data_IF_720587951255
#
_entry.id   IF_720587951255
#
_cell.length_a   1.000
_cell.length_b   1.000
_cell.length_c   1.000
_cell.angle_alpha   90.00
_cell.angle_beta   90.00
_cell.angle_gamma   90.00
#
_symmetry.space_group_name_H-M   'P 1'
#
loop_
_entity.id
_entity.type
_entity.pdbx_description
1 polymer ?
#
# COMPACT_ATOMS: atom_id res chain seq x y z
N UNK A 1 -1.30 -2.37 -2.65
CA UNK A 1 -1.27 -3.17 -4.01
C UNK A 1 0.22 -3.39 -4.60
N UNK A 2 0.60 -4.21 -4.35
CA UNK A 2 2.09 -4.65 -4.79
C UNK A 2 2.48 -4.02 -5.97
N UNK A 3 2.79 -3.20 -5.94
CA UNK A 3 3.23 -2.56 -7.34
C UNK A 3 4.61 -3.00 -7.22
N UNK A 4 5.27 -3.48 -5.90
CA UNK A 4 6.48 -3.28 -5.60
C UNK A 4 6.82 -4.90 -6.29
N UNK A 5 6.23 -5.86 -6.46
CA UNK A 5 7.23 -6.95 -7.16
C UNK A 5 6.98 -6.77 -8.65
N UNK A 6 6.24 -5.79 -9.58
CA UNK A 6 6.67 -5.63 -10.90
C UNK A 6 7.87 -4.28 -11.15
N UNK A 7 7.72 -3.74 -10.02
CA UNK A 7 8.80 -2.84 -9.98
C UNK A 7 10.19 -3.42 -9.56
N UNK A 8 10.34 -4.41 -8.99
CA UNK A 8 11.35 -5.15 -8.63
C UNK A 8 11.72 -6.05 -9.49
N UNK A 9 11.33 -6.20 -10.46
CA UNK A 9 11.33 -7.04 -11.99
C UNK A 9 11.40 -5.67 -13.16
N UNK A 10 11.53 -4.77 -13.05
CA UNK A 10 11.86 -3.72 -13.81
C UNK A 10 13.21 -2.57 -13.02
N UNK A 11 12.96 -2.34 -11.90
CA UNK A 11 14.06 -1.79 -11.20
C UNK A 11 14.14 -1.78 -9.86
N UNK A 12 15.02 -3.20 -9.02
CA UNK A 12 15.24 -3.38 -7.74
C UNK A 12 15.10 -2.35 -6.72
N UNK A 13 16.00 -0.96 -7.12
CA UNK A 13 16.25 0.13 -6.40
C UNK A 13 14.69 1.03 -6.52
N UNK A 14 14.21 1.01 -7.26
CA UNK A 14 12.53 1.29 -7.18
C UNK A 14 11.46 1.04 -6.08
N UNK A 15 12.03 -0.88 -5.91
CA UNK A 15 11.37 -1.24 -5.10
C UNK A 15 11.34 -1.19 -3.66
N UNK A 16 12.41 -0.34 -3.03
CA UNK A 16 12.77 -0.26 -2.35
C UNK A 16 11.70 0.74 -1.44
N UNK A 17 11.14 1.76 -2.51
CA UNK A 17 9.92 2.33 -2.37
C UNK A 17 8.74 1.61 -2.14
N UNK A 18 8.68 0.47 -2.08
CA UNK A 18 7.49 -0.27 -1.36
C UNK A 18 7.53 -0.79 -0.32
N UNK A 19 9.01 -1.17 0.12
CA UNK A 19 9.39 -1.45 1.13
C UNK A 19 9.06 0.15 2.41
N UNK A 20 9.01 1.55 1.65
CA UNK A 20 8.70 2.46 2.60
C UNK A 20 7.48 2.46 3.13
N UNK A 21 6.40 2.11 1.71
CA UNK A 21 4.67 1.69 2.00
C UNK A 21 4.62 0.98 3.53
N UNK A 22 5.63 -0.07 3.52
CA UNK A 22 5.58 -0.71 4.96
C UNK A 22 5.80 -0.06 6.32
N UNK A 23 6.86 1.23 5.89
CA UNK A 23 7.10 1.80 7.36
C UNK A 23 6.23 3.21 7.76
N UNK A 24 5.40 2.95 8.23
CA UNK A 24 4.78 4.00 9.11
C UNK A 24 5.77 3.81 10.30
N UNK A 25 5.72 5.11 10.60
CA UNK A 25 6.27 5.64 11.84
C UNK A 25 5.35 5.55 12.63
N UNK A 26 5.65 5.22 13.69
CA UNK A 26 5.24 5.19 15.31
C UNK A 26 5.87 6.12 16.16
N UNK A 27 4.78 6.86 17.10
CA UNK A 27 4.97 7.49 17.98
C UNK A 27 3.94 6.99 19.05
N UNK A 28 4.70 7.28 20.34
CA UNK A 28 3.75 6.94 21.59
C UNK A 28 2.50 5.44 21.44
N UNK A 29 3.37 4.43 20.51
CA UNK A 29 2.27 3.84 20.28
C UNK A 29 1.33 3.51 19.20
N UNK A 30 1.63 4.94 18.31
CA UNK A 30 0.19 5.32 17.18
C UNK A 30 1.16 5.55 15.98
N UNK A 31 0.35 5.12 15.26
CA UNK A 31 1.38 5.65 13.50
C UNK A 31 0.75 7.25 13.18
N UNK A 32 2.09 7.54 13.68
CA UNK A 32 2.60 8.81 12.76
C UNK A 32 2.28 9.45 11.29
N UNK A 33 0.69 9.70 10.94
CA UNK A 33 0.93 9.45 9.42
C UNK A 33 1.23 10.83 8.78
N UNK A 34 1.25 12.10 9.62
CA UNK A 34 1.89 13.17 8.59
C UNK A 34 3.55 12.79 8.86
N UNK A 35 4.41 12.72 9.57
CA UNK A 35 5.62 12.13 9.68
C UNK A 35 5.79 10.71 8.60
N UNK A 36 5.08 9.73 8.61
CA UNK A 36 5.02 8.70 7.89
C UNK A 36 5.09 9.31 6.20
N UNK A 37 4.17 10.24 6.16
CA UNK A 37 4.06 10.46 4.52
C UNK A 37 5.25 12.22 4.32
N UNK A 38 5.90 12.55 5.57
CA UNK A 38 6.76 13.84 4.94
C UNK A 38 8.06 12.45 4.90
N UNK A 39 8.43 11.01 5.51
CA UNK A 39 9.29 10.73 4.64
C UNK A 39 8.89 9.71 3.75
N UNK A 40 7.56 9.72 3.06
CA UNK A 40 7.44 9.30 1.47
C UNK A 40 8.11 10.67 1.07
N UNK A 41 7.40 11.34 1.30
CA UNK A 41 7.95 13.04 0.48
C UNK A 41 9.36 12.78 0.47
N UNK A 42 10.33 12.82 1.49
CA UNK A 42 11.84 13.02 1.15
C UNK A 42 12.48 11.77 0.59
N UNK A 43 12.01 10.42 0.50
CA UNK A 43 12.59 9.59 -0.27
C UNK A 43 12.05 9.61 -2.02
N UNK A 44 11.01 10.38 -1.95
CA UNK A 44 10.35 10.62 -3.30
C UNK A 44 11.53 12.11 -3.86
N UNK A 45 11.93 12.72 -3.28
CA UNK A 45 12.68 14.18 -3.46
C UNK A 45 14.27 13.29 -3.98
N UNK A 46 14.39 12.44 -2.44
CA UNK A 46 15.66 11.72 -2.94
C UNK A 46 16.34 11.18 -4.44
N UNK A 47 14.81 10.70 -4.65
CA UNK A 47 15.00 9.63 -6.08
C UNK A 47 14.49 10.55 -7.22
N UNK A 48 14.26 11.47 -7.11
CA UNK A 48 14.22 12.56 -8.43
C UNK A 48 14.93 13.28 -8.19
N UNK A 49 16.48 13.20 -7.64
CA UNK A 49 17.80 14.25 -7.68
C UNK A 49 18.00 13.67 -8.75
N UNK A 50 19.28 14.66 -9.89
CA UNK A 50 20.11 13.98 -10.34
C UNK A 50 21.35 12.93 -10.12
N UNK A 51 21.56 13.07 -8.59
CA UNK A 51 22.59 12.34 -8.70
C UNK A 51 21.68 10.35 -8.06
N UNK A 52 20.62 10.43 -8.23
CA UNK A 52 19.73 9.09 -8.29
C UNK A 52 19.31 8.38 -9.80
N UNK A 53 19.90 9.60 -10.72
CA UNK A 53 19.14 9.45 -12.23
C UNK A 53 19.43 8.07 -12.42
N UNK A 54 20.59 7.48 -12.45
CA UNK A 54 21.66 5.94 -12.67
C UNK A 54 20.92 5.37 -11.84
N UNK A 55 20.26 5.24 -10.55
CA UNK A 55 19.70 4.13 -9.82
C UNK A 55 17.82 4.39 -10.33
N UNK A 56 17.52 5.09 -11.08
CA UNK A 56 16.04 4.79 -11.64
C UNK A 56 16.09 4.37 -12.81
N UNK A 57 17.25 3.86 -13.52
CA UNK A 57 17.03 2.92 -15.06
C UNK A 57 17.81 1.56 -14.88
N UNK A 58 16.83 0.95 -15.35
CA UNK A 58 17.48 -0.69 -15.45
C UNK A 58 17.25 -1.44 -16.80
N UNK A 59 18.42 -1.70 -17.45
CA UNK A 59 18.43 -1.96 -19.15
C UNK A 59 17.40 -0.63 -19.68
N UNK A 60 16.58 -0.66 -20.05
CA UNK A 60 15.39 0.03 -20.90
C UNK A 60 14.77 0.66 -20.25
N UNK A 61 14.43 0.44 -19.46
CA UNK A 61 13.28 0.93 -18.55
C UNK A 61 13.49 1.64 -17.02
N UNK A 62 13.16 3.40 -17.26
CA UNK A 62 13.35 3.65 -15.95
C UNK A 62 12.27 4.29 -15.25
N UNK A 63 12.27 4.45 -13.98
CA UNK A 63 11.17 5.21 -13.10
C UNK A 63 11.10 6.41 -13.45
N UNK A 64 10.06 6.93 -13.45
CA UNK A 64 10.29 8.35 -14.90
C UNK A 64 8.82 9.35 -14.17
N UNK A 65 8.47 8.54 -12.75
CA UNK A 65 7.49 9.21 -11.74
C UNK A 65 7.38 8.49 -10.34
N UNK A 66 7.00 8.98 -9.50
CA UNK A 66 6.80 8.63 -8.25
C UNK A 66 5.42 9.61 -7.52
N UNK A 67 4.83 8.75 -7.32
CA UNK A 67 3.59 9.66 -6.61
C UNK A 67 2.37 9.05 -5.36
N UNK A 68 2.31 9.56 -4.59
CA UNK A 68 1.84 8.48 -3.15
C UNK A 68 0.13 8.70 -3.42
N UNK A 69 -0.41 7.52 -3.62
CA UNK A 69 -1.72 6.87 -3.48
C UNK A 69 -2.62 6.82 -2.27
N UNK A 70 -2.41 7.11 -1.16
CA UNK A 70 -2.83 6.75 0.15
C UNK A 70 -2.41 6.12 0.93
N UNK A 71 -3.43 6.01 1.93
CA UNK A 71 -2.86 4.77 2.80
C UNK A 71 -3.54 3.50 2.80
N UNK A 72 -3.61 2.29 2.52
CA UNK A 72 -4.19 1.36 2.61
C UNK A 72 -4.92 0.43 4.12
N UNK A 73 -6.15 0.59 4.02
CA UNK A 73 -6.72 0.35 5.54
C UNK A 73 -7.15 -1.05 5.21
N UNK A 74 -7.52 -2.09 6.42
CA UNK A 74 -8.40 -3.15 6.57
C UNK A 74 -9.81 -2.62 6.27
N UNK A 75 -10.39 -3.25 4.85
CA UNK A 75 -11.26 -3.34 4.02
C UNK A 75 -12.35 -4.35 4.34
N UNK A 76 -13.24 -5.03 5.74
CA UNK A 76 -13.86 -6.21 6.01
C UNK A 76 -15.50 -5.68 5.31
N UNK A 77 -15.86 -7.14 5.58
CA UNK A 77 -17.40 -6.88 4.99
C UNK A 77 -18.07 -7.79 6.67
N UNK A 78 -17.49 -7.95 7.40
CA UNK A 78 -17.69 -7.80 9.12
C UNK A 78 -16.97 -6.87 9.97
N UNK A 79 -17.58 -5.98 10.57
CA UNK A 79 -16.54 -4.94 11.39
C UNK A 79 -16.53 -6.00 12.76
N UNK A 80 -16.79 -6.75 13.24
CA UNK A 80 -16.38 -7.33 13.90
C UNK A 80 -15.04 -8.00 14.10
N UNK A 81 -14.42 -7.96 12.16
CA UNK A 81 -12.83 -8.39 11.83
C UNK A 81 -11.93 -6.90 12.43
N UNK A 82 -12.02 -6.93 13.54
CA UNK A 82 -11.51 -5.74 14.10
C UNK A 82 -9.88 -5.85 15.16
N UNK A 83 -9.80 -7.30 15.15
CA UNK A 83 -8.78 -7.57 15.82
C UNK A 83 -7.78 -8.66 15.48
N UNK A 84 -6.55 -8.55 15.63
CA UNK A 84 -5.86 -9.44 14.97
C UNK A 84 -6.18 -11.02 15.35
N UNK A 85 -6.53 -11.61 16.71
CA UNK A 85 -7.51 -13.02 16.21
C UNK A 85 -8.43 -13.11 15.40
N UNK A 86 -9.52 -12.28 15.40
CA UNK A 86 -10.38 -12.33 14.26
C UNK A 86 -9.93 -12.56 12.82
N UNK A 87 -8.96 -12.25 12.69
CA UNK A 87 -8.36 -12.51 11.36
C UNK A 87 -8.18 -14.04 11.25
N UNK A 88 -8.09 -14.83 11.94
CA UNK A 88 -7.60 -16.39 12.31
C UNK A 88 -8.82 -16.98 10.77
N UNK A 89 -8.24 -17.95 10.12
CA UNK A 89 -9.70 -18.70 9.38
C UNK A 89 -10.36 -16.96 8.11
N UNK A 90 -10.49 -16.44 8.14
CA UNK A 90 -10.47 -15.33 7.44
C UNK A 90 -9.71 -15.36 5.62
N UNK A 91 -10.67 -15.16 5.02
CA UNK A 91 -10.36 -14.96 3.27
C UNK A 91 -9.85 -13.59 3.32
N UNK A 92 -8.25 -13.59 2.98
CA UNK A 92 -7.51 -12.20 2.64
C UNK A 92 -7.26 -12.00 1.06
N UNK A 93 -7.62 -11.17 0.46
CA UNK A 93 -7.45 -10.85 -1.42
C UNK A 93 -5.86 -10.80 -1.43
N UNK A 94 -5.17 -11.58 -1.82
CA UNK A 94 -3.62 -12.17 -1.83
C UNK A 94 -3.02 -11.57 -3.43
N UNK A 95 -2.57 -10.75 -3.96
CA UNK A 95 -2.25 -10.51 -5.14
C UNK A 95 -1.16 -11.82 -5.71
N UNK A 96 -1.42 -12.77 -6.54
CA UNK A 96 -0.71 -13.70 -7.44
C UNK A 96 0.90 -13.19 -7.05
N UNK A 97 1.22 -11.93 -7.13
CA UNK A 97 2.55 -11.36 -7.76
C UNK A 97 3.43 -10.93 -6.43
N UNK A 98 2.86 -10.60 -5.51
CA UNK A 98 2.97 -10.75 -3.92
C UNK A 98 3.54 -11.74 -3.01
N UNK A 99 4.67 -12.18 -3.17
CA UNK A 99 4.42 -14.13 -2.38
C UNK A 99 4.87 -12.70 -0.52
N UNK A 100 4.84 -11.44 -0.37
CA UNK A 100 5.24 -10.93 0.95
C UNK A 100 3.84 -11.04 1.89
N UNK A 101 2.73 -10.65 0.52
CA UNK A 101 1.92 -10.42 1.21
C UNK A 101 0.93 -11.98 1.80
N UNK A 102 1.14 -13.19 0.93
CA UNK A 102 0.94 -14.39 0.99
C UNK A 102 1.13 -14.58 1.83
N UNK A 103 2.48 -14.87 2.40
CA UNK A 103 2.88 -15.34 3.66
C UNK A 103 2.93 -14.56 4.90
N UNK A 104 2.68 -12.52 4.98
CA UNK A 104 1.68 -12.51 6.38
C UNK A 104 0.32 -13.08 6.41
N UNK A 105 -0.34 -12.94 5.45
CA UNK A 105 -1.61 -13.54 5.05
C UNK A 105 -1.68 -14.66 5.99
N UNK A 106 -0.86 -15.86 5.72
CA UNK A 106 -0.49 -17.48 6.20
C UNK A 106 -0.39 -16.82 7.92
N UNK A 107 0.82 -15.81 8.08
CA UNK A 107 1.61 -16.00 9.55
C UNK A 107 0.02 -15.65 10.18
N UNK A 108 -0.31 -14.72 10.45
CA UNK A 108 -1.85 -14.73 11.41
C UNK A 108 -3.35 -15.36 10.98
N UNK A 109 -2.59 -16.83 10.42
CA UNK A 109 -3.44 -17.41 10.41
C UNK A 109 -5.01 -17.47 9.81
N UNK A 110 -4.81 -16.59 8.37
CA UNK A 110 -5.63 -15.64 7.74
C UNK A 110 -5.33 -17.34 6.17
N UNK A 111 -6.37 -17.31 5.32
CA UNK A 111 -6.47 -17.61 4.30
C UNK A 111 -6.07 -16.74 3.03
N UNK A 112 -5.12 -16.88 2.50
CA UNK A 112 -4.62 -16.04 1.19
C UNK A 112 -5.43 -16.59 -0.14
N UNK A 113 -6.72 -15.51 -0.27
CA UNK A 113 -7.68 -16.06 -1.68
C UNK A 113 -6.70 -15.35 -2.80
N UNK A 114 -6.17 -16.16 -3.44
CA UNK A 114 -5.57 -15.69 -5.24
C UNK A 114 -6.63 -14.53 -5.76
N UNK A 115 -5.57 -12.99 -6.48
CA UNK A 115 -6.29 -12.04 -6.76
C UNK A 115 -5.11 -11.54 -7.08
N UNK A 116 -5.83 -10.14 -8.63
CA UNK A 116 -4.81 -9.54 -8.87
C UNK A 116 -5.79 -7.92 -8.76
N UNK A 117 -5.18 -6.74 -9.27
CA UNK A 117 -5.61 -5.58 -9.36
C UNK A 117 -7.15 -5.77 -10.08
N UNK A 118 -7.35 -6.45 -10.95
CA UNK A 118 -8.14 -6.22 -12.00
C UNK A 118 -9.55 -6.96 -11.77
N UNK A 119 -9.21 -7.91 -10.32
CA UNK A 119 -10.67 -8.87 -9.37
C UNK A 119 -10.49 -8.44 -8.07
N UNK A 120 -9.83 -8.48 -7.35
CA UNK A 120 -9.75 -8.19 -5.90
C UNK A 120 -10.96 -7.63 -5.27
N UNK A 121 -11.19 -6.00 -6.45
CA UNK A 121 -12.44 -5.63 -5.48
C UNK A 121 -14.04 -6.73 -5.54
N UNK A 122 -13.91 -6.58 -7.13
CA UNK A 122 -15.25 -7.51 -7.22
C UNK A 122 -15.08 -9.33 -6.11
N UNK A 123 -14.08 -9.76 -6.14
CA UNK A 123 -14.42 -10.93 -5.13
C UNK A 123 -14.37 -10.23 -3.61
N UNK A 124 -14.38 -8.90 -3.28
CA UNK A 124 -14.70 -8.36 -1.90
C UNK A 124 -16.01 -8.20 -2.30
N UNK A 125 -16.77 -7.41 -3.04
CA UNK A 125 -18.29 -7.13 -3.29
C UNK A 125 -19.21 -7.92 -3.61
N UNK A 126 -18.30 -9.92 -3.55
CA UNK A 126 -19.72 -10.19 -3.65
C UNK A 126 -18.73 -11.51 -2.83
N UNK A 127 -18.53 -11.05 -1.95
CA UNK A 127 -18.37 -12.06 -0.97
C UNK A 127 -17.06 -13.33 -0.88
N UNK A 128 -16.50 -13.80 -1.92
CA UNK A 128 -15.74 -14.48 -1.86
C UNK A 128 -14.20 -14.33 -1.19
N UNK A 129 -13.95 -12.92 -0.47
CA UNK A 129 -13.11 -12.91 0.31
C UNK A 129 -13.87 -11.69 1.23
N UNK A 130 -13.13 -12.05 2.63
CA UNK A 130 -13.57 -11.11 3.86
C UNK A 130 -13.13 -9.69 4.46
N UNK A 131 -11.83 -10.07 3.68
CA UNK A 131 -11.05 -8.68 3.67
C UNK A 131 -10.26 -8.34 2.53
N UNK A 132 -10.16 -6.88 2.36
CA UNK A 132 -9.09 -6.53 1.38
C UNK A 132 -8.19 -5.48 1.71
N UNK A 133 -7.15 -4.95 1.29
CA UNK A 133 -6.41 -3.76 1.80
C UNK A 133 -6.23 -2.52 0.85
N UNK A 134 -6.99 -1.32 1.02
CA UNK A 134 -7.22 -0.58 -0.45
C UNK A 134 -6.91 0.64 0.48
N UNK A 135 -6.90 1.78 0.02
CA UNK A 135 -6.66 3.24 0.07
C UNK A 135 -8.52 3.62 -0.15
N UNK A 136 -8.38 4.79 0.46
CA UNK A 136 -9.66 5.60 0.53
C UNK A 136 -10.04 5.89 -1.06
N UNK A 137 -8.89 6.09 -1.75
CA UNK A 137 -9.44 6.63 -3.05
C UNK A 137 -9.83 5.46 -3.77
N UNK A 138 -10.07 4.18 -3.72
CA UNK A 138 -10.29 2.99 -4.24
C UNK A 138 -12.08 2.69 -3.75
N UNK A 139 -12.60 3.44 -2.95
CA UNK A 139 -13.78 3.52 -2.00
C UNK A 139 -14.85 3.29 -3.27
N UNK A 140 -15.24 4.70 -4.15
CA UNK A 140 -15.99 4.48 -4.62
C UNK A 140 -15.81 4.14 -6.35
N UNK A 141 -14.58 4.41 -6.72
CA UNK A 141 -14.20 3.80 -8.14
C UNK A 141 -14.57 2.18 -8.30
N UNK A 142 -14.62 1.66 -7.39
CA UNK A 142 -14.54 0.30 -7.15
C UNK A 142 -15.54 -0.43 -6.67
N UNK A 143 -16.69 0.54 -6.16
CA UNK A 143 -17.82 0.34 -5.40
C UNK A 143 -17.58 -0.78 -4.32
N UNK A 144 -16.93 -0.61 -3.21
CA UNK A 144 -16.35 -0.86 -1.87
C UNK A 144 -17.57 -0.93 -1.02
N UNK A 145 -18.30 0.17 -1.21
CA UNK A 145 -19.30 -0.06 -0.28
C UNK A 145 -20.83 -0.95 -0.64
N UNK A 146 -20.28 -1.83 -1.64
CA UNK A 146 -21.09 -2.97 -1.47
C UNK A 146 -20.42 -4.23 -0.71
N UNK A 147 -19.05 -4.30 -0.61
CA UNK A 147 -18.66 -5.42 -0.24
C UNK A 147 -18.85 -5.43 1.39
N UNK A 148 -18.93 -3.91 1.74
CA UNK A 148 -19.12 -3.38 3.38
C UNK A 148 -20.12 -3.99 3.28
N UNK A 149 -21.34 -3.13 2.82
CA UNK A 149 -22.71 -3.22 3.21
C UNK A 149 -23.17 -2.34 4.71
N UNK A 150 -23.80 -3.39 5.35
CA UNK A 150 -24.07 -2.77 6.55
C UNK A 150 -23.68 -2.92 7.89
N UNK A 151 -22.97 -4.13 6.98
CA UNK A 151 -22.04 -5.16 8.36
C UNK A 151 -20.61 -5.03 8.45
N UNK A 152 -20.00 -4.50 7.48
CA UNK A 152 -18.54 -4.47 7.21
C UNK A 152 -18.39 -2.40 7.93
N UNK A 153 -17.12 -2.79 7.60
CA UNK A 153 -16.29 -1.26 8.29
C UNK A 153 -15.20 -1.01 7.42
N UNK A 154 -14.20 0.23 6.97
CA UNK A 154 -12.92 0.16 6.78
C UNK A 154 -12.37 0.57 7.91
N UNK A 155 -12.00 -0.05 8.86
CA UNK A 155 -10.38 -0.19 9.94
C UNK A 155 -9.81 1.25 10.01
N UNK A 156 -9.74 2.13 10.68
CA UNK A 156 -8.63 3.45 11.13
C UNK A 156 -7.09 2.52 11.36
N UNK A 157 -7.00 1.87 10.89
CA UNK A 157 -5.35 1.25 10.92
C UNK A 157 -5.09 1.27 9.56
N UNK A 158 -3.72 2.02 9.48
CA UNK A 158 -2.71 2.22 8.26
C UNK A 158 -2.03 0.76 8.73
N UNK A 159 -2.41 0.22 7.39
CA UNK A 159 -1.26 -1.00 6.98
C UNK A 159 0.05 -0.26 6.76
N UNK A 160 -0.05 -0.23 5.36
CA UNK A 160 0.66 0.89 4.77
C UNK A 160 0.55 2.11 3.80
N UNK A 161 1.65 2.88 3.44
CA UNK A 161 1.67 3.82 2.45
C UNK A 161 1.83 3.33 1.07
N UNK A 162 1.07 3.66 0.10
CA UNK A 162 1.36 2.94 -1.24
C UNK A 162 1.62 4.15 -2.13
N UNK A 163 2.14 3.98 -3.04
CA UNK A 163 3.15 4.80 -4.21
C UNK A 163 2.74 4.05 -5.30
N UNK A 164 2.46 5.22 -6.75
CA UNK A 164 2.53 4.41 -7.62
C UNK A 164 3.73 4.84 -8.65
N UNK A 165 4.46 4.37 -9.45
CA UNK A 165 5.63 4.35 -10.10
C UNK A 165 5.36 4.49 -11.87
N UNK A 166 5.88 5.37 -12.21
CA UNK A 166 5.64 5.32 -13.90
C UNK A 166 6.80 5.00 -14.01
N UNK A 167 6.62 4.02 -15.00
CA UNK A 167 7.80 3.13 -16.03
C UNK A 167 7.69 3.33 -17.17
N UNK A 168 9.02 3.97 -17.66
CA UNK A 168 8.50 4.37 -19.02
C UNK A 168 9.75 3.42 -19.84
N UNK A 169 9.77 3.64 -21.23
CA UNK A 169 10.64 2.91 -21.92
C UNK A 169 11.81 4.13 -22.35
N UNK A 170 13.44 4.42 -21.67
CA UNK A 170 13.69 5.31 -21.87
C UNK A 170 14.28 5.42 -23.34
N UNK A 171 14.35 4.84 -24.42
CA UNK A 171 14.45 4.64 -25.94
C UNK A 171 13.87 5.14 -26.48
N UNK A 172 12.06 5.54 -25.86
CA UNK A 172 11.18 6.03 -27.27
C UNK A 172 10.93 7.69 -26.46
N UNK A 173 11.81 8.34 -25.60
CA UNK A 173 11.71 9.48 -25.11
C UNK A 173 12.96 10.20 -25.35
N UNK A 174 12.54 11.59 -25.31
CA UNK A 174 14.03 11.96 -25.12
C UNK A 174 14.98 12.08 -24.52
N UNK A 175 16.35 12.55 -24.37
CA UNK A 175 17.29 12.25 -23.38
C UNK A 175 17.10 13.01 -22.26
N UNK A 176 17.04 13.01 -20.72
CA UNK A 176 16.65 13.33 -19.51
C UNK A 176 15.39 13.47 -19.20
N UNK A 177 14.58 12.79 -20.16
CA UNK A 177 12.95 12.88 -19.91
C UNK A 177 12.54 12.48 -18.80
N UNK A 178 13.24 11.09 -17.95
CA UNK A 178 12.92 10.75 -17.12
C UNK A 178 13.22 11.31 -15.45
N UNK A 179 14.21 12.19 -15.34
CA UNK A 179 14.48 13.08 -14.54
C UNK A 179 13.97 14.62 -14.32
N UNK A 180 13.52 15.04 -15.70
CA UNK A 180 12.51 16.09 -15.25
C UNK A 180 10.89 15.62 -15.42
N UNK A 181 10.53 14.60 -15.31
CA UNK A 181 9.24 14.32 -15.14
C UNK A 181 9.16 13.59 -13.67
N UNK A 182 10.06 12.70 -13.38
CA UNK A 182 10.52 13.02 -11.80
C UNK A 182 10.20 14.29 -10.91
N UNK A 183 11.20 14.91 -11.42
CA UNK A 183 10.56 16.64 -10.86
C UNK A 183 9.25 17.16 -10.55
N UNK A 184 8.65 17.09 -12.22
CA UNK A 184 7.45 17.11 -12.28
C UNK A 184 6.52 16.60 -11.55
N UNK A 185 6.38 15.23 -11.28
CA UNK A 185 6.01 14.27 -10.35
C UNK A 185 6.09 14.64 -8.65
N UNK A 186 7.18 15.08 -8.13
CA UNK A 186 7.43 15.70 -7.06
C UNK A 186 6.75 17.08 -6.85
N UNK A 187 6.76 18.16 -7.65
CA UNK A 187 6.14 19.39 -7.48
C UNK A 187 4.34 18.66 -7.41
N UNK A 188 3.74 17.73 -7.80
CA UNK A 188 2.33 17.17 -7.78
C UNK A 188 2.16 16.50 -6.03
N UNK A 189 3.27 16.27 -5.51
CA UNK A 189 2.84 15.78 -4.25
C UNK A 189 1.74 16.44 -3.30
N UNK A 190 2.18 17.65 -3.24
CA UNK A 190 0.81 18.75 -2.51
C UNK A 190 -0.39 18.25 -2.85
N UNK A 191 -0.61 18.46 -4.64
CA UNK A 191 -1.94 18.09 -4.93
C UNK A 191 -2.58 16.63 -4.96
N UNK A 192 -1.57 15.18 -4.61
CA UNK A 192 -1.73 13.97 -4.57
C UNK A 192 -2.42 13.78 -3.35
N UNK A 193 -1.64 14.82 -2.48
CA UNK A 193 -2.12 14.23 -0.78
C UNK A 193 -3.67 14.85 -0.69
N UNK A 194 -3.92 16.34 -1.29
CA UNK A 194 -5.17 16.92 -1.17
C UNK A 194 -6.16 15.78 -1.47
N UNK A 195 -5.82 14.81 -2.82
CA UNK A 195 -7.40 13.98 -3.41
C UNK A 195 -7.15 12.99 -2.31
N UNK A 196 -5.85 12.23 -2.03
CA UNK A 196 -5.98 11.35 -0.86
C UNK A 196 -6.93 11.90 0.23
N UNK A 197 -6.51 13.14 1.00
CA UNK A 197 -7.42 13.54 2.18
C UNK A 197 -8.96 13.98 1.63
N UNK A 198 -9.32 14.60 0.04
CA UNK A 198 -10.96 14.50 -0.18
C UNK A 198 -11.07 13.17 -0.07
N UNK A 199 -10.65 12.48 -0.48
CA UNK A 199 -11.01 10.60 -0.71
C UNK A 199 -11.74 10.05 0.25
N UNK A 200 -10.80 10.15 1.67
CA UNK A 200 -10.98 9.80 2.98
C UNK A 200 -12.45 10.66 3.65
N UNK A 201 -12.34 11.77 3.08
CA UNK A 201 -13.28 12.84 4.01
C UNK A 201 -14.68 12.44 3.43
N UNK A 202 -14.43 11.83 2.09
CA UNK A 202 -16.32 11.08 1.14
C UNK A 202 -16.32 9.69 1.42
N UNK A 203 -15.85 9.17 2.41
CA UNK A 203 -15.97 7.90 3.08
C UNK A 203 -17.18 8.75 3.68
N UNK A 204 -18.63 7.94 4.02
CA UNK A 204 -19.58 8.03 5.30
C UNK A 204 -18.82 7.83 7.09
N UNK A 205 -19.06 8.92 7.58
CA UNK A 205 -18.35 8.38 8.92
C UNK A 205 -18.93 6.84 9.82
N UNK A 206 -20.04 6.65 9.11
CA UNK A 206 -20.28 5.38 9.71
C UNK A 206 -19.91 4.03 9.06
N UNK A 207 -19.02 4.18 8.10
CA UNK A 207 -18.37 3.46 7.41
C UNK A 207 -16.84 3.13 7.85
N UNK A 208 -15.83 3.77 8.78
CA UNK A 208 -14.77 3.90 8.89
C UNK A 208 -15.42 2.73 10.99
N UNK A 209 -14.56 2.26 11.08
CA UNK A 209 -14.69 1.58 12.43
C UNK A 209 -13.22 1.56 13.10
N UNK A 210 -12.95 1.92 14.28
CA UNK A 210 -12.28 2.28 14.85
C UNK A 210 -11.61 0.77 16.04
N UNK A 211 -10.02 1.26 15.94
CA UNK A 211 -9.89 -0.06 16.61
C UNK A 211 -9.56 0.57 18.10
N UNK A 212 -9.46 -0.33 19.12
CA UNK A 212 -9.03 -0.34 20.62
C UNK A 212 -7.61 0.49 20.50
N UNK A 213 -6.89 0.73 21.41
CA UNK A 213 -5.50 1.18 21.78
C UNK A 213 -4.52 -0.31 21.80
N UNK A 214 -5.46 -1.25 22.65
CA UNK A 214 -4.81 -2.54 22.68
C UNK A 214 -4.02 -3.10 21.14
N UNK A 215 -5.45 -3.31 20.42
CA UNK A 215 -5.94 -3.93 18.83
C UNK A 215 -4.66 -3.02 17.88
N UNK A 216 -4.41 -2.06 17.97
CA UNK A 216 -3.69 -0.97 17.00
C UNK A 216 -1.73 -1.53 17.73
N UNK A 217 -1.72 -1.57 18.94
CA UNK A 217 -0.43 -2.58 18.96
C UNK A 217 -0.49 -3.79 18.89
N UNK A 218 -1.49 -4.56 18.80
CA UNK A 218 -1.27 -5.70 18.41
C UNK A 218 -1.07 -6.12 17.11
N UNK A 219 -1.77 -5.26 16.35
CA UNK A 219 -1.61 -4.71 14.57
C UNK A 219 -0.07 -4.88 14.13
N UNK A 220 0.40 -3.78 15.43
CA UNK A 220 1.79 -3.00 15.03
C UNK A 220 2.83 -4.30 15.45
N UNK A 221 2.46 -4.86 16.49
CA UNK A 221 3.81 -6.09 16.32
C UNK A 221 3.45 -7.62 15.51
N UNK A 222 2.27 -7.67 14.73
CA UNK A 222 1.78 -8.71 14.11
C UNK A 222 2.54 -8.19 12.34
N UNK A 223 2.41 -7.19 11.93
CA UNK A 223 3.11 -6.47 11.18
C UNK A 223 4.29 -6.42 11.04
N UNK A 224 5.26 -5.86 12.27
CA UNK A 224 6.63 -5.66 12.20
C UNK A 224 7.32 -7.36 12.26
N UNK A 225 6.50 -8.44 13.09
CA UNK A 225 6.89 -9.52 12.95
C UNK A 225 6.97 -10.45 11.85
N UNK A 226 5.57 -9.89 10.98
CA UNK A 226 5.73 -10.52 9.25
C UNK A 226 6.77 -10.09 8.68
N UNK A 227 7.03 -8.54 8.67
CA UNK A 227 8.25 -8.06 7.86
C UNK A 227 9.56 -8.80 7.99
N UNK A 228 9.72 -9.10 9.75
CA UNK A 228 10.88 -9.62 9.95
C UNK A 228 11.30 -11.30 9.40
N UNK A 229 9.99 -12.07 9.47
CA UNK A 229 10.60 -13.50 8.98
C UNK A 229 10.00 -13.28 7.24
N UNK A 230 9.99 -11.74 6.84
CA UNK A 230 9.83 -12.08 5.13
C UNK A 230 11.26 -11.40 4.74
N UNK A 231 11.76 -10.64 5.40
CA UNK A 231 12.99 -10.61 5.41
C UNK A 231 14.13 -11.64 5.58
N UNK A 232 14.12 -12.50 6.60
CA UNK A 232 14.55 -13.75 6.89
C UNK A 232 14.70 -14.97 5.82
N UNK A 233 13.76 -15.04 4.97
CA UNK A 233 13.41 -15.52 3.34
C UNK A 233 14.12 -15.11 2.57
N UNK A 234 14.34 -13.90 2.81
CA UNK A 234 15.28 -13.34 1.18
C UNK A 234 13.96 -12.72 0.55
N UNK A 235 13.56 -12.41 1.11
CA UNK A 235 11.83 -11.46 -0.15
C UNK A 235 12.00 -10.47 0.18
N UNK A 236 12.00 -9.42 1.62
CA UNK A 236 12.74 -8.57 1.46
C UNK A 236 14.47 -8.33 1.73
N UNK A 237 14.91 -7.12 1.36
CA UNK A 237 16.14 -6.97 1.66
C UNK A 237 16.20 -6.54 3.37
N UNK A 238 17.40 -7.23 4.21
CA UNK A 238 18.02 -6.68 5.42
C UNK A 238 18.14 -5.01 6.03
#
# INVERSE_FOLDING_TARGET
MATGFRTRQFNPTAAALDSLGVSTIIRNGKVDMPASYETVRKTIQTFSSPAASKLMVNGRYEVAGIIPFGTAYPVVNDRKINTVEALAGKRIASFDYDKAQAIMIQKIGAQPVSADITNFAGKFNNGSVDFIAAPAMAYRPLELYRGIGTKGAINRFPILILTYQIIINETKFPEGFGLKSRQYWLGQFNRAMSLINKAEKDIPAATWGDLSSENMVKYTIMLRDSRIAIAEQGIYDK
#
